data_IF_219544563650
#
_entry.id   IF_219544563650
#
_cell.length_a   1.000
_cell.length_b   1.000
_cell.length_c   1.000
_cell.angle_alpha   90.00
_cell.angle_beta   90.00
_cell.angle_gamma   90.00
#
_symmetry.space_group_name_H-M   'P 1'
#
loop_
_entity.id
_entity.type
_entity.pdbx_description
1 polymer ?
#
# COMPACT_ATOMS: atom_id res chain seq x y z
N UNK A 1 -9.05 -2.54 -3.39
CA UNK A 1 -8.50 -1.78 -4.32
C UNK A 1 -9.68 -1.45 -5.16
N UNK A 2 -10.00 -0.19 -5.43
CA UNK A 2 -10.78 0.25 -6.37
C UNK A 2 -10.49 1.20 -7.65
N UNK A 3 -9.30 1.12 -7.95
CA UNK A 3 -8.25 1.55 -8.93
C UNK A 3 -7.75 0.81 -9.89
N UNK A 4 -8.15 -0.54 -9.84
CA UNK A 4 -7.26 -1.28 -10.62
C UNK A 4 -8.36 -2.45 -10.88
N UNK A 5 -8.93 -1.94 -12.43
CA UNK A 5 -9.37 -3.03 -13.15
C UNK A 5 -8.73 -3.91 -13.56
N UNK A 6 -9.16 -5.11 -14.02
CA UNK A 6 -8.57 -6.66 -14.20
C UNK A 6 -9.84 -6.71 -15.30
N UNK A 7 -8.78 -6.90 -16.87
CA UNK A 7 -9.43 -7.08 -18.09
C UNK A 7 -9.53 -8.35 -18.25
N UNK A 8 -10.16 -8.78 -19.20
CA UNK A 8 -10.73 -10.50 -19.53
C UNK A 8 -9.68 -11.16 -20.03
N UNK A 9 -8.40 -10.76 -20.34
CA UNK A 9 -7.18 -11.22 -20.45
C UNK A 9 -6.05 -11.28 -19.28
N UNK A 10 -6.33 -11.12 -18.10
CA UNK A 10 -5.83 -11.13 -16.83
C UNK A 10 -4.60 -9.78 -16.82
N UNK A 11 -5.22 -9.26 -17.26
CA UNK A 11 -4.31 -7.43 -17.38
C UNK A 11 -4.72 -6.63 -16.64
N UNK A 12 -4.14 -5.93 -15.55
CA UNK A 12 -4.35 -4.79 -14.94
C UNK A 12 -4.47 -3.71 -15.08
N UNK A 13 -5.29 -2.49 -15.04
CA UNK A 13 -5.43 -1.82 -15.68
C UNK A 13 -5.93 -0.50 -14.50
N UNK A 14 -5.06 0.46 -14.36
CA UNK A 14 -5.73 1.50 -13.63
C UNK A 14 -6.42 2.09 -14.19
N UNK A 15 -7.53 2.70 -13.11
CA UNK A 15 -8.83 3.45 -13.47
C UNK A 15 -9.37 4.42 -12.95
N UNK A 16 -8.51 5.18 -12.49
CA UNK A 16 -8.67 5.93 -11.85
C UNK A 16 -7.59 7.33 -11.56
N UNK A 17 -7.46 8.16 -12.77
CA UNK A 17 -6.70 9.19 -12.54
C UNK A 17 -7.16 10.81 -11.87
N UNK A 18 -8.48 10.42 -11.52
CA UNK A 18 -9.52 11.99 -11.34
C UNK A 18 -9.03 12.62 -9.88
N UNK A 19 -8.10 11.78 -9.14
CA UNK A 19 -7.15 12.94 -8.44
C UNK A 19 -5.79 13.63 -8.40
N UNK A 20 -5.29 13.33 -9.65
CA UNK A 20 -4.46 13.84 -10.09
C UNK A 20 -4.30 15.09 -9.75
N UNK A 21 -3.89 16.07 -9.07
CA UNK A 21 -3.75 17.20 -8.37
C UNK A 21 -4.88 17.97 -7.96
N UNK A 22 -5.73 17.42 -6.61
CA UNK A 22 -5.63 18.72 -5.97
C UNK A 22 -5.65 18.64 -4.30
N UNK A 23 -4.47 19.80 -4.05
CA UNK A 23 -3.92 20.48 -3.32
C UNK A 23 -5.00 21.02 -2.24
N UNK A 24 -4.89 20.53 -0.63
CA UNK A 24 -5.56 20.46 0.32
C UNK A 24 -6.83 19.54 0.82
N UNK A 25 -6.49 19.20 1.78
CA UNK A 25 -6.98 18.35 3.09
C UNK A 25 -6.19 17.64 4.42
N UNK A 26 -5.56 18.13 4.81
CA UNK A 26 -5.15 18.02 6.19
C UNK A 26 -6.14 18.52 7.47
N UNK A 27 -7.39 19.36 6.62
CA UNK A 27 -8.31 19.95 7.81
C UNK A 27 -9.50 19.14 7.68
N UNK A 28 -9.48 18.83 8.89
CA UNK A 28 -10.88 17.86 9.07
C UNK A 28 -10.82 16.49 9.34
N UNK A 29 -9.67 15.70 10.17
CA UNK A 29 -9.76 14.56 10.66
C UNK A 29 -10.54 14.49 11.97
N UNK A 30 -11.61 14.76 12.45
CA UNK A 30 -12.50 14.36 13.59
C UNK A 30 -13.66 14.36 13.11
N UNK A 31 -14.18 12.89 12.15
CA UNK A 31 -15.31 12.00 12.10
C UNK A 31 -14.85 10.73 12.12
N UNK A 32 -16.05 10.17 12.97
CA UNK A 32 -16.27 8.63 12.73
C UNK A 32 -17.15 8.70 11.72
N UNK A 33 -16.46 8.68 10.42
CA UNK A 33 -17.32 8.52 8.64
C UNK A 33 -16.06 7.04 8.42
N UNK A 34 -16.87 6.22 7.89
CA UNK A 34 -16.38 4.54 7.63
C UNK A 34 -15.74 4.86 5.78
N UNK A 35 -15.93 5.65 5.27
CA UNK A 35 -14.96 6.22 3.84
C UNK A 35 -14.39 7.50 3.30
N UNK A 36 -13.59 7.91 4.90
CA UNK A 36 -12.82 8.60 4.61
C UNK A 36 -11.17 8.24 5.03
N UNK A 37 -11.35 6.91 5.26
CA UNK A 37 -10.22 6.16 5.74
C UNK A 37 -9.33 5.27 4.54
N UNK A 38 -10.00 5.44 3.25
CA UNK A 38 -9.73 5.03 2.25
C UNK A 38 -8.21 4.54 1.29
N UNK A 39 -7.66 5.73 1.80
CA UNK A 39 -6.33 5.50 1.43
C UNK A 39 -4.86 5.53 2.38
N UNK A 40 -5.52 5.55 3.74
CA UNK A 40 -4.70 6.06 4.64
C UNK A 40 -4.01 4.34 4.74
N UNK A 41 -4.54 3.36 4.60
CA UNK A 41 -3.81 1.94 4.49
C UNK A 41 -3.13 2.04 3.74
N UNK A 42 -2.70 2.82 2.59
CA UNK A 42 -1.76 2.62 1.25
C UNK A 42 -0.53 3.75 1.82
N UNK A 43 -0.54 4.93 2.16
CA UNK A 43 0.40 5.99 2.43
C UNK A 43 1.30 5.54 3.28
N UNK A 44 2.44 6.18 2.01
CA UNK A 44 3.93 6.19 2.84
C UNK A 44 3.67 7.05 4.02
N UNK A 45 4.53 6.36 4.99
CA UNK A 45 5.38 7.07 6.48
C UNK A 45 5.26 8.54 6.54
N UNK A 46 5.84 9.00 5.54
CA UNK A 46 6.48 10.37 5.19
C UNK A 46 5.34 10.96 4.66
N UNK A 47 4.10 10.75 4.21
CA UNK A 47 2.66 11.46 3.80
C UNK A 47 2.32 12.03 4.66
N UNK A 48 2.55 11.35 5.82
CA UNK A 48 1.62 12.00 7.40
C UNK A 48 2.38 13.02 7.95
N UNK A 49 3.51 13.34 7.18
CA UNK A 49 4.28 14.45 7.79
C UNK A 49 4.24 15.91 6.60
N UNK A 50 5.06 17.22 7.26
CA UNK A 50 4.75 18.48 6.36
C UNK A 50 5.91 18.65 5.38
N UNK A 51 6.50 17.30 5.29
CA UNK A 51 7.59 17.61 3.82
C UNK A 51 6.82 17.21 2.60
N UNK A 52 6.01 16.86 2.03
CA UNK A 52 5.32 16.91 0.62
C UNK A 52 5.90 17.72 -0.18
N UNK A 53 6.98 17.52 -1.11
CA UNK A 53 7.54 18.77 -2.19
C UNK A 53 8.54 18.45 -3.01
N UNK A 54 8.91 16.80 -2.99
CA UNK A 54 9.59 16.62 -3.70
C UNK A 54 9.64 15.30 -4.87
N UNK A 55 9.70 15.67 -5.95
CA UNK A 55 9.10 14.43 -7.24
C UNK A 55 9.48 13.36 -6.90
N UNK A 56 10.60 13.16 -6.23
CA UNK A 56 11.28 11.98 -6.10
C UNK A 56 10.38 11.52 -4.44
N UNK A 57 10.56 12.34 -3.91
CA UNK A 57 9.36 11.55 -2.36
C UNK A 57 7.89 11.41 -3.25
N UNK A 58 7.45 11.70 -4.10
CA UNK A 58 6.41 11.41 -4.59
C UNK A 58 6.53 9.83 -5.04
N UNK A 59 7.21 9.79 -6.13
CA UNK A 59 8.06 8.27 -6.80
C UNK A 59 7.90 6.88 -5.55
N UNK A 60 8.83 7.50 -4.69
CA UNK A 60 9.12 6.99 -3.24
C UNK A 60 7.38 6.73 -2.82
N UNK A 61 6.72 7.19 -2.23
CA UNK A 61 5.31 6.98 -2.10
C UNK A 61 4.63 6.95 -2.44
N UNK A 62 4.38 6.05 -4.08
CA UNK A 62 4.11 5.39 -5.24
C UNK A 62 4.21 4.01 -4.65
N UNK A 63 5.77 3.73 -4.93
CA UNK A 63 6.20 2.70 -4.86
C UNK A 63 6.03 1.56 -2.92
N UNK A 64 5.95 2.53 -2.19
CA UNK A 64 5.43 2.42 -1.00
C UNK A 64 3.79 1.54 -0.87
N UNK A 65 3.12 2.11 -1.73
CA UNK A 65 1.32 1.79 -2.25
C UNK A 65 2.06 0.98 -2.55
N UNK A 66 2.69 0.84 -3.71
CA UNK A 66 2.86 -0.81 -4.74
C UNK A 66 3.05 -1.68 -3.80
N UNK A 67 3.77 -1.19 -2.87
CA UNK A 67 4.07 -2.67 -1.96
C UNK A 67 3.00 -3.42 -0.67
N UNK A 68 1.95 -2.22 -0.39
CA UNK A 68 0.94 -2.54 0.09
C UNK A 68 -0.34 -3.43 -1.37
N UNK A 69 -0.70 -2.98 -2.55
CA UNK A 69 -1.01 -3.66 -3.01
C UNK A 69 -0.69 -4.65 -3.23
N UNK A 70 0.69 -5.39 -3.65
CA UNK A 70 1.15 -6.40 -3.81
C UNK A 70 1.08 -6.97 -2.44
N UNK A 71 1.08 -6.95 -1.61
CA UNK A 71 0.89 -7.34 -0.14
C UNK A 71 -0.89 -7.90 -0.49
N UNK A 72 -1.67 -6.97 -1.05
CA UNK A 72 -2.95 -7.07 -1.04
C UNK A 72 -3.55 -8.35 -2.01
N UNK A 73 -2.69 -8.47 -3.30
CA UNK A 73 -2.61 -9.16 -3.97
C UNK A 73 -2.36 -11.01 -3.42
N UNK A 74 -1.06 -11.12 -2.60
CA UNK A 74 -0.45 -12.02 -2.85
C UNK A 74 -1.37 -12.33 -0.73
N UNK A 75 -2.14 -11.89 -0.50
CA UNK A 75 -2.70 -12.36 0.74
C UNK A 75 -4.60 -12.84 0.46
N UNK A 76 -4.55 -11.99 -0.98
CA UNK A 76 -6.14 -12.12 -1.37
C UNK A 76 -5.73 -13.50 -2.53
N UNK A 77 -4.96 -13.68 -2.68
CA UNK A 77 -4.65 -15.24 -3.45
C UNK A 77 -5.71 -16.67 -3.01
N UNK A 78 -6.06 -16.16 -1.33
CA UNK A 78 -7.03 -17.20 -0.76
C UNK A 78 -8.21 -16.69 -0.36
N UNK A 79 -8.56 -15.20 -0.85
CA UNK A 79 -9.70 -14.96 -0.05
C UNK A 79 -10.78 -14.59 0.98
N UNK A 80 -9.39 -14.26 1.98
CA UNK A 80 -9.68 -13.90 2.79
C UNK A 80 -10.33 -13.02 3.17
N UNK A 81 -11.71 -12.55 3.87
CA UNK A 81 -12.17 -11.11 4.49
C UNK A 81 -10.91 -10.22 5.38
N UNK A 82 -9.95 -10.69 5.61
CA UNK A 82 -8.99 -10.38 6.76
C UNK A 82 -7.71 -9.67 5.80
N UNK A 83 -8.06 -9.76 4.38
CA UNK A 83 -6.85 -9.45 3.00
C UNK A 83 -7.12 -7.97 3.20
N UNK A 84 -8.08 -7.04 3.55
CA UNK A 84 -7.94 -5.86 3.47
C UNK A 84 -6.73 -5.00 4.74
N UNK A 85 -5.48 -4.53 3.93
CA UNK A 85 -5.19 -3.92 4.79
C UNK A 85 -5.23 -3.05 5.87
N UNK A 86 -4.15 -3.37 7.06
CA UNK A 86 -5.15 -3.14 8.50
C UNK A 86 -6.42 -3.30 9.11
N UNK A 87 -7.14 -4.16 8.58
CA UNK A 87 -8.41 -4.79 9.03
C UNK A 87 -8.23 -4.85 10.25
N UNK A 88 -9.42 -3.83 10.72
CA UNK A 88 -10.30 -3.65 12.58
C UNK A 88 -9.13 -2.51 13.12
N UNK A 89 -8.50 -1.83 12.46
CA UNK A 89 -8.00 -0.73 12.80
C UNK A 89 -8.41 0.57 12.99
N UNK A 90 -8.34 1.46 13.34
CA UNK A 90 -9.22 2.63 12.60
C UNK A 90 -8.14 3.93 12.34
N UNK A 91 -7.86 4.68 11.63
CA UNK A 91 -6.95 5.80 10.74
C UNK A 91 -5.89 6.22 11.79
N UNK A 92 -6.29 6.62 13.16
CA UNK A 92 -4.73 7.15 14.24
C UNK A 92 -4.33 6.09 14.39
N UNK A 93 -4.74 4.49 14.31
CA UNK A 93 -4.07 3.22 14.92
C UNK A 93 -3.26 2.80 13.33
N UNK A 94 -3.63 2.70 12.86
CA UNK A 94 -2.75 2.80 10.82
C UNK A 94 -2.07 4.14 11.55
N UNK A 95 -1.90 5.03 11.46
CA UNK A 95 -0.99 5.70 11.24
C UNK A 95 0.21 5.89 12.13
N UNK A 96 -0.19 5.54 13.76
CA UNK A 96 0.47 5.52 15.40
C UNK A 96 1.31 4.21 14.39
N UNK A 97 0.87 2.95 14.05
CA UNK A 97 1.31 1.59 13.41
C UNK A 97 2.46 2.18 12.63
N UNK A 98 2.47 2.81 11.36
CA UNK A 98 3.57 2.82 10.45
C UNK A 98 4.45 3.62 10.81
N UNK A 99 4.12 4.79 11.20
CA UNK A 99 5.01 6.01 11.56
C UNK A 99 6.34 5.32 13.12
N UNK A 100 5.17 5.25 14.21
CA UNK A 100 5.67 5.38 15.08
C UNK A 100 6.03 3.59 15.29
N UNK A 101 5.40 2.98 15.63
CA UNK A 101 6.07 1.67 15.82
C UNK A 101 6.89 0.79 14.91
N UNK A 102 6.18 1.33 13.44
CA UNK A 102 6.98 0.81 12.36
C UNK A 102 6.66 -0.59 11.99
N UNK A 103 5.37 -0.85 12.23
CA UNK A 103 4.44 -1.84 11.81
C UNK A 103 4.37 -2.12 10.67
N UNK A 104 4.66 -3.34 10.01
CA UNK A 104 4.39 -3.44 8.32
C UNK A 104 2.73 -4.53 8.59
N UNK A 105 2.30 -5.23 7.64
CA UNK A 105 1.29 -5.63 7.47
C UNK A 105 1.76 -7.17 7.46
N UNK A 106 1.16 -8.04 8.65
CA UNK A 106 1.55 -9.94 8.47
C UNK A 106 1.80 -10.47 7.18
N UNK A 107 2.22 -11.74 6.95
CA UNK A 107 2.07 -11.82 5.94
C UNK A 107 1.88 -13.82 6.08
N UNK A 108 1.21 -14.36 6.33
CA UNK A 108 0.62 -15.72 7.02
C UNK A 108 1.39 -16.81 6.10
N UNK A 109 2.11 -17.48 6.68
CA UNK A 109 2.62 -19.39 6.40
C UNK A 109 1.31 -19.94 5.76
N UNK A 110 1.53 -19.71 4.52
CA UNK A 110 0.65 -20.59 4.08
C UNK A 110 -0.18 -19.35 2.40
N UNK A 111 0.03 -18.47 2.42
CA UNK A 111 -0.53 -17.04 1.37
C UNK A 111 -0.03 -17.45 -0.14
N UNK A 112 1.56 -17.86 -0.19
CA UNK A 112 2.01 -18.53 -0.89
C UNK A 112 1.43 -19.94 -1.04
N UNK A 113 0.88 -20.32 -2.69
CA UNK A 113 0.93 -20.82 -3.40
C UNK A 113 1.68 -22.11 -3.61
N UNK A 114 2.00 -23.97 -2.76
CA UNK A 114 2.66 -24.30 -2.92
C UNK A 114 3.51 -24.79 -4.66
N UNK A 115 2.54 -24.53 -5.40
CA UNK A 115 2.86 -24.47 -6.64
C UNK A 115 3.81 -23.75 -7.46
N UNK A 116 4.18 -22.35 -6.72
CA UNK A 116 5.03 -21.78 -7.42
C UNK A 116 5.68 -20.98 -6.39
N UNK A 117 6.55 -21.69 -5.22
CA UNK A 117 7.10 -21.09 -4.08
C UNK A 117 8.04 -19.77 -4.66
N UNK A 118 9.16 -20.40 -5.75
CA UNK A 118 10.51 -19.47 -5.97
C UNK A 118 10.02 -18.03 -6.57
N UNK A 119 9.03 -17.85 -7.37
CA UNK A 119 8.41 -16.14 -8.12
C UNK A 119 7.47 -16.11 -6.78
N UNK A 120 6.76 -16.41 -5.83
CA UNK A 120 5.68 -15.49 -5.25
C UNK A 120 6.79 -14.85 -3.75
N UNK A 121 8.23 -15.92 -3.24
CA UNK A 121 9.29 -15.51 -3.24
C UNK A 121 10.02 -14.21 -3.30
N UNK A 122 10.10 -14.36 -4.58
CA UNK A 122 10.69 -13.22 -5.56
C UNK A 122 9.32 -11.77 -5.23
N UNK A 123 8.04 -11.86 -5.50
CA UNK A 123 7.50 -11.28 -5.20
C UNK A 123 6.99 -10.77 -3.68
N UNK A 124 7.63 -11.11 -2.71
CA UNK A 124 7.62 -11.09 -1.02
C UNK A 124 8.91 -10.20 -1.25
N UNK A 125 9.63 -10.63 -1.78
CA UNK A 125 10.82 -9.58 -1.33
C UNK A 125 10.91 -8.10 -1.95
N UNK A 126 10.41 -8.11 -3.19
CA UNK A 126 10.26 -7.12 -4.00
C UNK A 126 9.21 -6.25 -2.99
N UNK A 127 7.90 -6.67 -2.68
CA UNK A 127 7.17 -5.98 -1.95
C UNK A 127 7.26 -5.76 -0.51
N UNK A 128 8.55 -6.12 -0.08
CA UNK A 128 9.24 -6.00 1.66
C UNK A 128 10.09 -4.94 1.06
N UNK A 129 11.02 -4.79 -0.08
CA UNK A 129 11.65 -3.32 -0.42
C UNK A 129 10.67 -2.53 -0.53
N UNK A 130 9.85 -2.18 -1.31
CA UNK A 130 8.44 -0.79 -1.69
C UNK A 130 7.90 -0.99 -0.37
N UNK A 131 7.73 -1.31 0.46
CA UNK A 131 7.13 -0.40 2.01
C UNK A 131 8.31 -0.42 2.78
N UNK A 132 9.88 -0.11 2.80
CA UNK A 132 10.50 0.50 3.78
C UNK A 132 10.03 1.75 4.33
N UNK A 133 10.54 1.65 5.46
CA UNK A 133 10.33 3.27 6.23
C UNK A 133 11.20 4.20 5.80
N UNK A 134 11.83 3.96 5.29
CA UNK A 134 13.07 4.74 4.56
C UNK A 134 13.24 4.84 2.80
N UNK A 135 12.54 6.50 2.69
CA UNK A 135 11.98 6.59 1.18
C UNK A 135 13.27 5.80 0.15
N UNK A 136 14.94 6.03 0.66
CA UNK A 136 15.76 5.78 0.21
C UNK A 136 16.39 4.19 0.08
N UNK A 137 15.36 3.10 0.81
CA UNK A 137 15.63 2.13 0.82
C UNK A 137 15.49 1.21 -0.42
N UNK A 138 13.98 1.93 -0.89
CA UNK A 138 12.92 1.51 -1.69
C UNK A 138 13.46 0.99 -3.52
N UNK A 139 13.39 0.06 -3.66
CA UNK A 139 13.93 0.55 -5.31
C UNK A 139 12.68 1.62 -5.96
N UNK A 140 13.96 1.88 -7.10
CA UNK A 140 13.01 2.43 -8.20
C UNK A 140 12.33 1.62 -9.06
N UNK A 141 11.47 2.37 -9.76
CA UNK A 141 10.41 1.54 -10.43
C UNK A 141 11.67 1.43 -12.03
N UNK A 142 12.56 1.58 -12.09
CA UNK A 142 13.63 0.80 -13.33
C UNK A 142 14.00 -0.60 -12.54
N UNK A 143 14.06 -0.81 -11.04
CA UNK A 143 14.74 -1.96 -10.80
C UNK A 143 13.30 -3.18 -10.09
N UNK A 144 12.64 -2.53 -10.80
CA UNK A 144 11.23 -3.25 -10.78
C UNK A 144 11.22 -4.50 -11.59
#
# INVERSE_FOLDING_TARGET
SHNVLITEWGRAKLTDFGLSRITSAVSSFTGRSTLVGGTVAWMAPESFGKRQGSASMSAMSDLYSYGIVTWEVLAGIRGHAESTPWYGKSVVEVISAVTIHGERLPLHEGCVSNSNISKAAMHVDVMRRCWSAQPSERPTFEEL
#
